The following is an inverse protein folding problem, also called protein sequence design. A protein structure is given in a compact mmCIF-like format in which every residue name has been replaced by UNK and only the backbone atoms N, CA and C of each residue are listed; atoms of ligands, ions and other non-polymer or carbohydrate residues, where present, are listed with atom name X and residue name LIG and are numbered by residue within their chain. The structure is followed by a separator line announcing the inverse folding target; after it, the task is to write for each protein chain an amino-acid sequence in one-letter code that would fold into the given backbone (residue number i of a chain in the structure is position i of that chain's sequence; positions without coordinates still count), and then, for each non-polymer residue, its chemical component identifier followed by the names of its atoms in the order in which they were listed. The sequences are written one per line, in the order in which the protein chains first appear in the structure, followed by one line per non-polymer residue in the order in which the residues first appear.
data_IF_377138049234
#
_entry.id   IF_377138049234
#
_cell.length_a   1.000
_cell.length_b   1.000
_cell.length_c   1.000
_cell.angle_alpha   90.00
_cell.angle_beta   90.00
_cell.angle_gamma   90.00
#
_symmetry.space_group_name_H-M   'P 1'
#
loop_
_entity.id
_entity.type
_entity.pdbx_description
1 polymer ?
#
# COMPACT_ATOMS: atom_id res chain seq x y z
N UNK A 1 15.70 -21.74 -44.02
CA UNK A 1 15.24 -21.32 -42.62
C UNK A 1 15.19 -21.63 -42.23
N UNK A 2 16.08 -22.57 -40.88
CA UNK A 2 15.57 -24.05 -40.04
C UNK A 2 14.56 -24.05 -39.34
N UNK A 3 14.04 -25.06 -39.16
CA UNK A 3 12.53 -25.47 -38.24
C UNK A 3 12.64 -24.79 -36.87
N UNK A 4 13.97 -24.92 -36.43
CA UNK A 4 14.57 -24.59 -34.90
C UNK A 4 14.79 -22.95 -34.64
N UNK A 5 14.30 -22.28 -35.88
CA UNK A 5 14.31 -20.64 -35.96
C UNK A 5 12.23 -20.58 -35.24
N UNK A 6 11.87 -21.09 -36.37
CA UNK A 6 10.57 -21.13 -35.87
C UNK A 6 9.85 -21.95 -34.33
N UNK A 7 10.71 -22.44 -34.17
CA UNK A 7 10.22 -22.98 -32.20
C UNK A 7 10.45 -21.93 -31.36
N UNK A 8 11.67 -21.73 -31.69
CA UNK A 8 12.31 -20.45 -30.38
C UNK A 8 11.32 -19.19 -30.78
N UNK A 9 11.04 -18.34 -31.93
CA UNK A 9 10.07 -17.18 -31.90
C UNK A 9 8.90 -17.51 -31.09
N UNK A 10 8.31 -19.04 -31.26
CA UNK A 10 7.02 -19.22 -30.96
C UNK A 10 6.93 -19.71 -29.81
N UNK A 11 8.63 -20.05 -29.03
CA UNK A 11 8.23 -20.05 -27.22
C UNK A 11 8.44 -19.15 -26.48
N UNK A 12 9.21 -17.99 -28.08
CA UNK A 12 9.19 -16.78 -26.86
C UNK A 12 8.30 -16.17 -27.14
N UNK A 13 7.43 -16.10 -27.90
CA UNK A 13 5.92 -15.22 -27.84
C UNK A 13 4.77 -15.92 -26.65
N UNK A 14 4.97 -17.32 -26.78
CA UNK A 14 4.10 -17.84 -25.64
C UNK A 14 4.59 -17.70 -24.33
N UNK A 15 6.28 -17.67 -24.11
CA UNK A 15 6.45 -16.91 -22.72
C UNK A 15 6.59 -15.80 -22.41
N UNK A 16 6.10 -14.82 -23.43
CA UNK A 16 5.83 -13.18 -23.55
C UNK A 16 4.43 -13.43 -23.41
N UNK A 17 3.62 -14.06 -23.53
CA UNK A 17 2.15 -13.57 -23.67
C UNK A 17 1.74 -13.94 -22.19
N UNK A 18 1.98 -15.53 -22.11
CA UNK A 18 1.56 -15.38 -20.48
C UNK A 18 2.41 -14.56 -18.85
N UNK A 19 3.08 -13.69 -19.84
CA UNK A 19 3.61 -12.79 -18.36
C UNK A 19 2.56 -11.67 -18.87
N UNK A 20 1.73 -11.27 -19.83
CA UNK A 20 1.38 -9.91 -19.99
C UNK A 20 -0.62 -9.71 -19.33
N UNK A 21 -1.03 -11.31 -18.56
CA UNK A 21 -2.35 -10.93 -18.04
C UNK A 21 -1.78 -10.27 -16.51
N UNK A 22 -1.68 -8.77 -16.93
CA UNK A 22 -1.30 -7.75 -15.38
C UNK A 22 -2.73 -8.06 -14.68
N UNK A 23 -2.58 -8.23 -13.32
CA UNK A 23 -3.90 -8.10 -12.79
C UNK A 23 -4.11 -6.79 -12.38
N UNK A 24 -4.87 -6.94 -13.44
CA UNK A 24 -5.91 -5.46 -13.29
C UNK A 24 -6.99 -5.35 -11.78
N UNK A 25 -6.83 -6.09 -11.43
CA UNK A 25 -7.75 -5.91 -9.51
C UNK A 25 -6.75 -4.96 -9.04
N UNK A 26 -5.70 -4.63 -8.87
CA UNK A 26 -4.43 -3.39 -8.50
C UNK A 26 -3.88 -2.77 -8.65
N UNK A 27 -3.86 -1.51 -8.36
CA UNK A 27 -3.14 -0.47 -8.78
C UNK A 27 -2.23 0.18 -7.86
N UNK A 28 -1.26 0.69 -8.11
CA UNK A 28 -0.57 1.40 -7.04
C UNK A 28 -0.55 2.53 -7.27
N UNK A 29 -1.42 3.66 -6.65
CA UNK A 29 -1.82 4.95 -6.71
C UNK A 29 -0.02 6.37 -6.84
N UNK A 30 0.62 5.08 -6.81
CA UNK A 30 1.93 6.11 -6.30
C UNK A 30 3.50 5.04 -6.64
N UNK A 31 4.11 5.76 -6.96
CA UNK A 31 5.37 5.44 -7.61
C UNK A 31 6.82 4.92 -6.39
N UNK A 32 6.14 4.11 -5.02
CA UNK A 32 7.19 4.44 -4.37
C UNK A 32 8.67 3.63 -4.29
N UNK A 33 9.86 4.25 -4.45
CA UNK A 33 10.99 3.70 -4.49
C UNK A 33 11.37 2.75 -3.77
N UNK A 34 10.82 2.98 -2.70
CA UNK A 34 11.65 1.88 -1.43
C UNK A 34 11.19 1.08 -1.63
N UNK A 35 10.05 1.09 -2.62
CA UNK A 35 9.44 -1.20 -3.05
C UNK A 35 10.61 -1.73 -4.13
N UNK A 36 10.96 -3.17 -3.82
CA UNK A 36 12.19 -3.63 -4.91
C UNK A 36 11.16 -3.48 -6.06
N UNK A 37 11.56 -3.28 -7.39
CA UNK A 37 11.68 -3.07 -8.61
C UNK A 37 10.37 -4.32 -9.18
N UNK A 38 10.66 -5.55 -9.14
CA UNK A 38 10.22 -6.49 -8.69
C UNK A 38 8.62 -6.87 -7.88
N UNK A 39 8.88 -6.65 -7.52
CA UNK A 39 7.09 -6.41 -6.18
C UNK A 39 6.44 -4.87 -6.56
N UNK A 40 6.67 -3.93 -7.86
CA UNK A 40 5.28 -3.02 -7.56
C UNK A 40 4.61 -3.38 -8.47
N UNK A 41 4.01 -4.37 -9.38
CA UNK A 41 2.97 -5.12 -9.58
C UNK A 41 2.37 -5.69 -8.97
N UNK A 42 1.70 -5.58 -7.83
CA UNK A 42 1.00 -6.18 -6.61
C UNK A 42 -0.34 -6.81 -7.33
N UNK A 43 -0.10 -8.42 -7.19
CA UNK A 43 -1.32 -9.11 -7.34
C UNK A 43 -2.43 -10.28 -6.85
N UNK A 44 -3.20 -10.41 -7.46
CA UNK A 44 -3.89 -11.43 -6.08
C UNK A 44 -3.50 -12.49 -5.55
N UNK A 45 -2.28 -12.99 -6.13
CA UNK A 45 -1.67 -14.06 -5.60
C UNK A 45 -0.29 -14.36 -4.45
N UNK A 46 -0.43 -12.62 -4.10
CA UNK A 46 0.82 -11.60 -3.29
C UNK A 46 0.29 -11.88 -1.91
N UNK A 47 -0.94 -11.36 -1.93
CA UNK A 47 -1.74 -12.17 -0.65
C UNK A 47 -1.68 -13.40 0.00
N UNK A 48 -0.89 -13.87 0.99
CA UNK A 48 -1.12 -15.07 1.80
C UNK A 48 -2.03 -15.08 1.79
N UNK A 49 -2.45 -16.80 2.45
CA UNK A 49 -4.16 -17.26 3.27
C UNK A 49 -4.55 -16.67 4.29
N UNK A 50 -3.41 -16.02 5.18
CA UNK A 50 -3.21 -15.84 6.75
C UNK A 50 -3.09 -14.44 6.41
N UNK A 51 -3.11 -13.41 6.18
CA UNK A 51 -3.45 -12.06 5.97
C UNK A 51 -3.57 -11.49 7.52
N UNK A 52 -2.77 -10.83 8.04
CA UNK A 52 -2.74 -10.11 9.22
C UNK A 52 -3.50 -8.90 8.84
N UNK A 53 -4.69 -8.62 9.93
CA UNK A 53 -5.43 -6.74 9.55
C UNK A 53 -5.25 -5.95 10.44
N UNK A 54 -4.53 -4.97 10.37
CA UNK A 54 -4.24 -3.64 11.71
C UNK A 54 -4.59 -2.64 11.07
N UNK A 55 -5.24 -1.55 12.31
CA UNK A 55 -5.28 -0.40 12.10
C UNK A 55 -4.51 0.38 12.97
N UNK A 56 -3.87 1.78 12.41
CA UNK A 56 -2.88 2.51 12.87
C UNK A 56 -4.17 3.73 13.42
N UNK A 57 -3.82 4.85 14.19
CA UNK A 57 -4.11 6.36 14.39
C UNK A 57 -2.85 6.60 15.11
N UNK A 58 -3.21 8.06 15.64
CA UNK A 58 -2.64 8.92 16.88
C UNK A 58 -2.53 8.11 17.88
N UNK A 59 -1.60 9.30 18.89
CA UNK A 59 -1.42 8.96 20.41
C UNK A 59 -3.00 9.07 21.02
N UNK A 60 -3.15 8.07 22.01
CA UNK A 60 -4.12 8.00 22.49
C UNK A 60 -5.51 7.57 21.83
N UNK A 61 -5.58 6.43 20.92
CA UNK A 61 -6.34 5.88 19.97
C UNK A 61 -6.16 4.92 20.58
N UNK A 62 -5.13 3.70 21.21
CA UNK A 62 -5.47 2.87 21.65
C UNK A 62 -6.85 2.08 22.55
N UNK A 63 -6.90 2.95 23.12
CA UNK A 63 -8.64 3.03 24.17
C UNK A 63 -9.58 3.28 23.22
N UNK A 64 -9.63 3.78 22.17
CA UNK A 64 -10.78 3.13 21.24
C UNK A 64 -10.75 1.89 20.07
N UNK A 65 -9.76 0.98 20.34
CA UNK A 65 -9.90 0.13 19.77
C UNK A 65 -8.98 0.05 18.49
N UNK A 66 -7.62 0.52 18.02
CA UNK A 66 -6.88 0.59 17.31
C UNK A 66 -5.97 -0.10 17.67
N UNK A 67 -4.93 -0.56 17.16
CA UNK A 67 -3.98 -2.11 17.42
C UNK A 67 -2.61 -1.58 17.47
N UNK A 68 -2.34 0.06 16.75
CA UNK A 68 -1.19 0.68 16.59
C UNK A 68 -1.85 2.19 17.39
N UNK A 69 -0.50 2.84 17.68
CA UNK A 69 -0.89 4.16 17.30
C UNK A 69 0.62 4.76 17.23
N UNK A 70 0.94 5.91 16.62
CA UNK A 70 1.68 7.50 16.35
C UNK A 70 1.76 7.87 17.23
N UNK A 71 2.91 8.32 18.22
CA UNK A 71 2.87 9.59 19.22
C UNK A 71 2.71 10.81 18.83
N UNK A 72 2.56 11.16 17.83
CA UNK A 72 1.81 12.60 17.28
C UNK A 72 0.04 12.67 18.00
N UNK A 73 -0.39 13.80 18.19
CA UNK A 73 -1.76 14.19 18.02
C UNK A 73 -2.24 14.71 16.86
N UNK A 74 -3.64 15.39 16.80
CA UNK A 74 -4.13 15.39 15.28
C UNK A 74 -3.35 17.06 15.05
N UNK A 75 -3.26 17.91 16.04
CA UNK A 75 -2.88 19.42 16.42
C UNK A 75 -1.39 19.34 15.50
N UNK A 76 -0.52 18.42 15.93
CA UNK A 76 0.61 18.21 15.34
C UNK A 76 0.61 17.67 14.10
N UNK A 77 -0.16 16.59 13.57
CA UNK A 77 -0.64 16.13 12.39
C UNK A 77 -1.05 17.53 11.34
N UNK A 78 -2.13 18.09 11.89
CA UNK A 78 -2.25 19.85 11.17
C UNK A 78 -1.01 20.67 10.69
N UNK A 79 -0.66 20.35 12.45
CA UNK A 79 0.44 21.74 11.90
C UNK A 79 2.25 21.32 10.84
N UNK A 80 2.36 20.00 11.22
CA UNK A 80 3.55 19.38 10.12
C UNK A 80 2.80 19.76 8.79
N UNK A 81 1.70 19.33 8.40
CA UNK A 81 1.36 18.94 6.79
C UNK A 81 1.22 20.55 6.42
N UNK A 82 0.58 21.53 7.30
CA UNK A 82 0.69 22.95 6.54
C UNK A 82 1.80 23.75 6.52
N UNK A 83 2.68 23.40 7.56
CA UNK A 83 4.15 23.59 7.11
C UNK A 83 4.81 23.03 6.07
N UNK A 84 4.31 21.61 5.57
CA UNK A 84 5.04 21.42 4.39
C UNK A 84 4.22 21.85 3.31
N UNK A 85 2.90 21.87 2.95
CA UNK A 85 2.01 22.88 1.95
C UNK A 85 2.68 24.51 2.38
N UNK A 86 3.01 25.11 2.92
CA UNK A 86 3.66 26.30 2.73
C UNK A 86 4.64 26.03 2.23
N UNK A 87 5.66 25.38 2.51
CA UNK A 87 7.23 25.03 2.60
C UNK A 87 7.26 24.64 0.83
N UNK A 88 5.81 24.37 0.18
CA UNK A 88 5.55 24.17 -1.62
C UNK A 88 5.35 25.34 -2.14
N UNK A 89 4.86 26.39 -1.50
CA UNK A 89 4.27 27.97 -1.70
C UNK A 89 5.20 28.72 -1.77
N UNK A 90 6.58 28.61 -1.01
CA UNK A 90 7.47 28.97 -0.71
C UNK A 90 8.79 28.57 -1.53
N UNK A 91 9.99 29.21 -2.19
CA UNK A 91 10.93 28.53 -2.52
C UNK A 91 11.88 27.81 -1.37
N UNK A 92 12.83 26.95 -2.02
CA UNK A 92 13.45 26.07 -0.61
C UNK A 92 14.61 27.13 -0.37
N UNK A 93 14.94 27.99 -0.53
CA UNK A 93 15.86 29.29 -0.02
C UNK A 93 15.37 29.63 0.86
N UNK A 94 13.91 29.79 1.25
CA UNK A 94 13.55 30.50 2.19
C UNK A 94 13.08 29.99 3.76
N UNK A 95 13.46 28.58 3.41
CA UNK A 95 13.29 27.88 4.89
C UNK A 95 14.49 27.23 5.57
N UNK A 96 15.74 27.62 5.17
CA UNK A 96 16.94 27.38 5.91
C UNK A 96 17.46 29.35 6.95
N UNK A 97 16.67 30.07 6.58
CA UNK A 97 16.80 30.86 7.16
C UNK A 97 16.13 30.96 8.51
N UNK A 98 15.12 30.85 8.78
CA UNK A 98 14.16 30.77 10.14
C UNK A 98 13.95 29.96 10.69
N UNK A 99 14.76 28.68 10.71
CA UNK A 99 14.08 27.58 11.94
C UNK A 99 15.20 27.23 12.95
N UNK A 100 15.97 27.97 12.63
CA UNK A 100 17.23 27.92 13.73
C UNK A 100 17.23 27.41 15.04
N UNK A 101 15.85 27.51 15.84
CA UNK A 101 15.29 27.64 17.00
C UNK A 101 14.64 27.02 17.97
N UNK A 102 13.98 25.96 16.98
CA UNK A 102 13.05 25.04 17.56
C UNK A 102 13.45 23.67 17.06
N UNK A 103 14.15 23.00 18.20
CA UNK A 103 14.35 21.46 18.48
C UNK A 103 13.36 20.64 19.03
N UNK A 104 12.23 21.36 18.71
CA UNK A 104 10.32 20.38 19.19
C UNK A 104 10.61 19.38 18.16
N UNK A 105 9.81 18.52 19.10
CA UNK A 105 9.83 16.79 18.13
C UNK A 105 8.53 17.09 17.16
N UNK A 106 7.98 18.06 16.75
CA UNK A 106 7.32 18.42 15.18
C UNK A 106 8.41 18.82 14.66
N UNK A 107 9.64 19.30 14.51
CA UNK A 107 10.58 19.37 13.56
C UNK A 107 11.52 18.25 12.91
N UNK A 108 11.57 17.43 13.67
CA UNK A 108 11.49 15.95 13.82
C UNK A 108 10.60 14.90 12.23
N UNK A 109 9.54 15.18 12.63
CA UNK A 109 8.32 14.28 12.19
C UNK A 109 8.41 15.41 10.75
N UNK A 110 8.61 16.66 11.05
CA UNK A 110 8.65 17.45 9.56
C UNK A 110 9.90 17.07 8.58
N UNK A 111 10.74 17.11 9.21
CA UNK A 111 12.43 16.62 8.47
C UNK A 111 11.91 15.32 8.20
N UNK A 112 11.13 13.83 8.57
CA UNK A 112 11.17 12.97 8.53
C UNK A 112 9.98 12.81 6.94
N UNK A 113 8.78 13.65 7.58
CA UNK A 113 8.17 13.65 6.35
C UNK A 113 8.56 14.43 4.99
N UNK A 114 9.35 15.22 4.94
CA UNK A 114 9.95 15.60 4.00
C UNK A 114 11.00 15.23 3.44
N UNK A 115 12.09 14.29 4.03
CA UNK A 115 12.80 13.29 3.73
C UNK A 115 12.25 12.43 3.09
N UNK A 116 11.38 11.92 3.27
CA UNK A 116 10.54 10.89 2.31
C UNK A 116 9.26 10.25 1.93
N UNK A 117 8.28 11.56 1.90
CA UNK A 117 7.74 11.91 1.07
C UNK A 117 8.10 11.70 -0.41
N UNK A 118 9.11 12.60 -0.88
CA UNK A 118 9.07 12.16 -2.24
C UNK A 118 9.86 10.85 -2.71
N UNK A 119 9.99 10.46 -1.78
CA UNK A 119 10.66 8.36 -2.08
C UNK A 119 9.62 7.72 -2.42
N UNK A 120 8.52 8.19 -1.49
CA UNK A 120 7.15 7.27 -1.24
C UNK A 120 6.00 7.91 -2.44
N UNK A 121 6.28 8.97 -3.60
CA UNK A 121 5.54 9.68 -4.31
C UNK A 121 4.64 10.45 -3.67
N UNK A 122 4.94 10.74 -2.64
CA UNK A 122 3.16 11.87 -1.76
C UNK A 122 3.76 12.81 -1.97
N UNK A 123 2.25 14.06 -2.54
CA UNK A 123 2.07 14.90 -2.98
C UNK A 123 1.75 16.04 -1.89
N UNK A 124 1.26 15.08 -0.22
CA UNK A 124 0.51 15.85 0.88
C UNK A 124 -0.37 16.62 0.64
N UNK A 125 -1.36 16.36 -0.17
CA UNK A 125 -2.55 16.88 -0.57
C UNK A 125 -3.52 16.97 0.61
N UNK A 126 -3.47 15.83 1.54
CA UNK A 126 -4.22 15.82 2.59
C UNK A 126 -3.82 15.61 4.29
N UNK A 127 -4.35 15.57 5.16
CA UNK A 127 -3.64 15.60 6.58
C UNK A 127 -3.45 14.16 6.65
N UNK A 128 -4.15 13.30 6.03
CA UNK A 128 -4.11 12.27 6.34
C UNK A 128 -2.75 11.19 6.22
N UNK A 129 -2.12 11.53 4.47
CA UNK A 129 -0.96 11.37 4.07
C UNK A 129 0.56 11.76 5.36
N UNK A 130 0.24 12.73 5.99
CA UNK A 130 1.05 12.21 7.05
C UNK A 130 1.24 11.33 7.51
N UNK A 131 -0.10 11.17 8.88
CA UNK A 131 -0.06 9.64 9.33
C UNK A 131 0.15 8.57 8.63
N UNK A 132 -0.07 8.32 7.19
CA UNK A 132 0.55 7.36 6.33
C UNK A 132 2.50 7.11 6.50
N UNK A 133 2.81 8.35 5.82
CA UNK A 133 3.95 8.44 5.76
C UNK A 133 4.97 8.28 7.25
N UNK A 134 4.35 9.08 8.37
CA UNK A 134 5.44 8.93 9.90
C UNK A 134 4.65 7.46 10.23
N UNK A 135 3.43 7.14 10.09
CA UNK A 135 2.90 5.57 10.56
C UNK A 135 4.06 4.39 9.71
N UNK A 136 4.25 4.47 8.26
CA UNK A 136 5.17 3.92 7.31
C UNK A 136 6.46 3.91 8.34
N UNK A 137 7.08 4.57 8.44
CA UNK A 137 8.34 4.87 9.63
C UNK A 137 8.44 4.40 10.47
N UNK A 138 7.37 4.48 11.52
CA UNK A 138 7.19 3.91 12.61
C UNK A 138 6.92 2.15 12.73
N UNK A 139 6.57 1.99 11.42
CA UNK A 139 6.11 0.40 11.42
C UNK A 139 7.71 -0.14 10.90
N UNK A 140 8.68 0.84 10.32
CA UNK A 140 9.93 0.01 9.87
C UNK A 140 11.08 0.13 11.16
N UNK A 141 10.63 1.09 12.05
CA UNK A 141 11.81 0.76 13.39
C UNK A 141 10.69 -0.31 14.38
N UNK A 142 10.00 -0.89 13.81
CA UNK A 142 9.02 -1.57 14.94
C UNK A 142 9.28 -3.33 14.56
N UNK A 143 9.13 -3.48 12.71
CA UNK A 143 8.76 -4.79 12.50
C UNK A 143 10.06 -4.80 11.27
N UNK A 144 10.28 -4.02 10.91
CA UNK A 144 11.27 -3.77 9.37
C UNK A 144 12.44 -4.77 9.70
N UNK A 145 12.77 -5.68 8.85
CA UNK A 145 14.03 -6.20 8.54
C UNK A 145 14.37 -6.14 7.26
N UNK A 146 15.70 -7.06 7.02
CA UNK A 146 16.45 -7.01 5.75
C UNK A 146 15.03 -7.60 5.11
N UNK A 147 14.28 -8.24 4.87
CA UNK A 147 13.42 -9.18 3.77
C UNK A 147 12.26 -8.29 4.09
N UNK A 148 11.72 -7.39 4.90
CA UNK A 148 10.37 -7.04 4.88
C UNK A 148 10.60 -5.51 4.43
N UNK A 149 9.46 -5.22 3.42
CA UNK A 149 9.32 -3.76 2.57
C UNK A 149 7.63 -3.44 3.04
N UNK A 150 7.63 -2.11 3.81
CA UNK A 150 6.28 -1.58 3.79
C UNK A 150 6.22 -0.63 2.84
N UNK A 151 4.97 -0.38 2.59
CA UNK A 151 4.31 0.63 1.03
C UNK A 151 2.32 0.97 1.70
N UNK A 152 1.99 1.78 1.02
CA UNK A 152 0.68 1.96 0.92
C UNK A 152 0.29 2.42 -0.26
N UNK A 153 -1.22 2.83 -0.39
CA UNK A 153 -1.88 3.37 -1.55
C UNK A 153 -2.12 2.54 -2.53
N UNK A 154 -2.31 0.90 -2.16
CA UNK A 154 -2.86 0.18 -3.05
C UNK A 154 -4.24 0.06 -3.55
N UNK A 155 -4.80 0.59 -4.53
CA UNK A 155 -6.33 0.75 -4.79
C UNK A 155 -6.63 -0.73 -5.17
N UNK A 156 -7.98 -1.12 -4.94
CA UNK A 156 -8.25 -2.11 -5.70
C UNK A 156 -9.87 -2.05 -6.37
N UNK A 157 -10.31 -2.78 -7.28
CA UNK A 157 -11.52 -2.94 -7.53
C UNK A 157 -11.37 -4.10 -8.46
N UNK A 158 -12.93 -4.87 -8.41
CA UNK A 158 -13.57 -5.76 -9.58
C UNK A 158 -13.02 -5.84 -10.26
N UNK A 159 -12.32 -7.28 -11.10
CA UNK A 159 -12.11 -7.45 -12.49
C UNK A 159 -12.61 -6.76 -13.64
N UNK A 160 -13.87 -6.54 -13.26
CA UNK A 160 -15.20 -6.02 -14.89
C UNK A 160 -15.33 -4.66 -14.49
N UNK A 161 -15.06 -4.32 -13.46
CA UNK A 161 -15.11 -2.42 -12.79
C UNK A 161 -14.14 -1.68 -13.07
N UNK A 162 -14.48 -0.61 -13.56
CA UNK A 162 -13.74 0.61 -13.86
C UNK A 162 -13.88 1.42 -12.62
N UNK A 163 -14.05 1.24 -11.68
CA UNK A 163 -14.12 2.15 -10.50
C UNK A 163 -13.83 1.13 -9.33
N UNK A 164 -12.32 1.74 -8.80
CA UNK A 164 -11.85 1.41 -7.18
C UNK A 164 -12.93 1.65 -6.24
N UNK A 165 -12.80 0.42 -5.82
CA UNK A 165 -14.01 0.10 -4.58
C UNK A 165 -13.10 0.37 -3.47
N UNK A 166 -11.68 0.55 -3.14
CA UNK A 166 -11.23 1.30 -1.94
C UNK A 166 -9.67 0.85 -1.61
N UNK A 167 -8.67 1.58 -1.18
CA UNK A 167 -7.25 1.93 -0.98
C UNK A 167 -7.17 1.54 0.08
N UNK A 168 -5.53 0.30 0.45
CA UNK A 168 -4.90 0.15 1.90
C UNK A 168 -4.05 1.36 2.23
N UNK A 169 -3.60 1.77 3.32
CA UNK A 169 -3.02 2.72 3.46
C UNK A 169 -1.88 2.03 4.01
N UNK A 170 -1.55 1.06 4.51
CA UNK A 170 -0.56 -0.09 4.41
C UNK A 170 -0.38 -1.36 3.88
N UNK A 171 0.67 -2.11 3.81
CA UNK A 171 0.85 -3.27 2.79
C UNK A 171 2.78 -3.85 3.80
N UNK A 172 2.41 -4.91 4.44
CA UNK A 172 3.67 -5.13 5.02
C UNK A 172 4.10 -6.29 4.10
N UNK A 173 5.01 -6.93 3.59
CA UNK A 173 5.65 -7.61 2.28
C UNK A 173 7.07 -8.13 2.56
N UNK A 174 7.14 -9.42 1.85
CA UNK A 174 8.14 -10.10 1.77
C UNK A 174 8.92 -9.46 0.31
N UNK A 175 10.46 -9.13 0.47
CA UNK A 175 11.08 -7.87 -0.27
C UNK A 175 11.41 -8.80 -1.64
N UNK A 176 11.56 -10.40 -1.28
CA UNK A 176 12.02 -11.17 -2.23
C UNK A 176 11.40 -11.84 -3.12
N UNK A 177 10.25 -12.85 -2.62
CA UNK A 177 8.64 -13.09 -3.14
C UNK A 177 7.63 -12.37 -3.54
N UNK A 178 7.56 -10.92 -2.72
CA UNK A 178 6.42 -10.04 -2.63
C UNK A 178 4.99 -10.47 -2.30
N UNK A 179 5.56 -12.01 -1.09
CA UNK A 179 4.19 -11.88 -0.51
C UNK A 179 3.92 -11.26 0.72
N UNK A 180 2.57 -10.43 0.16
CA UNK A 180 1.79 -9.46 1.41
C UNK A 180 1.15 -10.72 2.63
N UNK A 181 1.71 -10.35 3.64
CA UNK A 181 1.42 -10.88 4.90
C UNK A 181 0.42 -10.29 6.05
N UNK A 182 0.58 -8.75 6.14
CA UNK A 182 -0.06 -8.08 6.72
C UNK A 182 -0.86 -6.77 5.85
N UNK A 183 -2.08 -6.29 5.79
CA UNK A 183 -2.18 -4.83 5.34
C UNK A 183 -3.04 -4.24 6.42
N UNK A 184 -2.96 -2.66 6.28
CA UNK A 184 -3.22 -1.69 7.49
C UNK A 184 -4.32 -0.51 7.06
N UNK A 185 -4.54 0.08 8.24
CA UNK A 185 -5.59 1.45 7.72
C UNK A 185 -5.22 2.10 8.62
N UNK A 186 -4.68 3.64 8.20
CA UNK A 186 -4.90 5.04 9.08
C UNK A 186 -6.07 5.67 9.47
N UNK A 187 -6.18 6.00 10.15
CA UNK A 187 -6.87 6.99 10.91
C UNK A 187 -6.89 8.35 11.81
N UNK A 188 -6.61 9.67 11.17
CA UNK A 188 -6.28 10.32 12.12
C UNK A 188 -7.28 11.07 13.20
N UNK A 189 -8.64 10.54 13.01
CA UNK A 189 -9.47 11.03 13.77
C UNK A 189 -10.16 9.55 14.45
N UNK A 190 -9.42 9.38 15.88
CA UNK A 190 -9.69 8.40 16.84
C UNK A 190 -11.01 7.80 17.53
N UNK A 191 -11.82 8.85 17.01
CA UNK A 191 -13.54 8.03 16.52
C UNK A 191 -13.93 7.53 15.12
N UNK A 192 -12.82 7.17 13.76
CA UNK A 192 -12.98 6.59 13.22
C UNK A 192 -12.37 4.82 13.03
N UNK A 193 -12.40 4.82 14.15
CA UNK A 193 -11.96 3.41 14.40
C UNK A 193 -13.39 2.12 13.59
N UNK A 194 -14.05 2.32 13.54
CA UNK A 194 -15.45 1.83 13.38
C UNK A 194 -15.35 1.97 11.82
N UNK A 195 -14.75 2.79 11.19
CA UNK A 195 -14.72 2.97 9.76
C UNK A 195 -13.34 2.37 9.41
N UNK A 196 -12.07 2.57 9.98
CA UNK A 196 -11.06 1.85 9.75
C UNK A 196 -11.52 -0.03 9.44
N UNK A 197 -12.09 -0.31 10.42
CA UNK A 197 -12.78 -1.42 10.31
C UNK A 197 -13.12 -2.00 9.26
N UNK A 198 -13.77 -1.07 8.81
CA UNK A 198 -14.93 -1.32 7.35
C UNK A 198 -14.38 -1.57 6.71
N UNK A 199 -13.17 -1.01 6.24
CA UNK A 199 -12.59 -0.78 5.02
C UNK A 199 -11.65 -1.67 5.09
N UNK A 200 -11.24 -1.99 6.20
CA UNK A 200 -9.94 -3.43 6.36
C UNK A 200 -11.03 -4.69 5.76
N UNK A 201 -12.66 -4.60 6.63
CA UNK A 201 -13.54 -5.63 6.03
C UNK A 201 -13.86 -6.06 4.55
N UNK A 202 -14.31 -4.48 4.16
CA UNK A 202 -14.59 -4.51 2.77
C UNK A 202 -13.22 -5.17 1.82
N UNK A 203 -11.86 -5.03 2.17
CA UNK A 203 -11.31 -5.57 1.70
C UNK A 203 -10.96 -6.84 1.80
N UNK A 204 -10.79 -7.97 2.65
CA UNK A 204 -11.14 -8.79 3.26
C UNK A 204 -12.17 -9.76 2.33
N UNK A 205 -13.25 -9.31 2.01
CA UNK A 205 -14.32 -10.04 1.46
C UNK A 205 -14.13 -10.00 -0.04
N UNK A 206 -13.32 -8.58 -0.21
CA UNK A 206 -12.88 -8.41 -1.61
C UNK A 206 -11.80 -9.71 -2.07
N UNK A 207 -11.16 -10.33 -1.23
CA UNK A 207 -9.82 -11.32 -1.53
C UNK A 207 -10.54 -12.63 -1.43
N UNK A 208 -11.85 -12.81 -0.79
CA UNK A 208 -12.46 -14.00 -0.41
C UNK A 208 -12.98 -14.14 -1.93
N UNK A 209 -13.85 -13.38 -2.31
CA UNK A 209 -14.68 -13.27 -3.58
C UNK A 209 -13.61 -13.30 -4.79
N UNK A 210 -12.87 -12.84 -4.66
CA UNK A 210 -11.75 -13.04 -5.61
C UNK A 210 -10.79 -14.35 -5.84
N UNK A 211 -10.98 -14.91 -4.85
CA UNK A 211 -10.46 -16.40 -4.95
C UNK A 211 -11.31 -17.57 -5.00
N UNK A 212 -12.49 -17.21 -4.59
CA UNK A 212 -13.68 -17.89 -4.83
C UNK A 212 -13.53 -17.78 -6.32
N UNK A 213 -13.74 -17.11 -6.89
CA UNK A 213 -14.20 -16.53 -8.82
C UNK A 213 -12.51 -17.29 -8.98
N UNK A 214 -11.37 -16.96 -8.83
CA UNK A 214 -10.50 -17.59 -9.33
C UNK A 214 -10.32 -19.56 -8.90
N UNK A 215 -10.94 -19.94 -7.80
CA UNK A 215 -10.76 -21.46 -7.84
C UNK A 215 -12.10 -21.60 -8.53
N UNK A 216 -13.39 -21.25 -8.78
CA UNK A 216 -14.42 -22.09 -9.64
C UNK A 216 -13.82 -22.09 -11.40
N UNK A 217 -12.73 -21.33 -11.93
CA UNK A 217 -12.31 -21.33 -13.52
C UNK A 217 -11.69 -22.41 -13.21
N UNK A 218 -10.84 -22.99 -12.38
CA UNK A 218 -9.81 -23.50 -12.29
C UNK A 218 -10.24 -25.45 -12.11
N UNK A 219 -11.50 -25.20 -11.42
CA UNK A 219 -11.87 -26.45 -11.38
C UNK A 219 -12.52 -27.46 -13.12
N UNK A 220 -11.49 -28.62 -12.93
CA UNK A 220 -11.92 -29.03 -14.08
C UNK A 220 -13.22 -29.50 -14.52
N UNK A 221 -13.97 -28.65 -15.27
CA UNK A 221 -15.06 -28.51 -15.97
C UNK A 221 -15.43 -30.64 -16.51
N UNK A 222 -15.27 -31.91 -15.20
CA UNK A 222 -15.49 -32.87 -15.52
C UNK A 222 -17.42 -32.80 -16.56
N UNK A 223 -17.43 -31.80 -17.12
CA UNK A 223 -18.77 -32.67 -18.38
C UNK A 223 -18.55 -33.85 -19.32
N UNK A 224 -18.75 -34.88 -18.24
CA UNK A 224 -18.96 -36.01 -19.12
C UNK A 224 -20.62 -35.99 -19.47
N UNK A 225 -20.21 -35.56 -20.65
CA UNK A 225 -21.74 -35.63 -21.91
C UNK A 225 -21.93 -37.29 -21.84
N UNK A 226 -22.12 -37.98 -21.15
CA UNK A 226 -22.72 -39.29 -21.37
C UNK A 226 -23.75 -39.50 -22.46
N UNK A 227 -23.30 -39.50 -23.51
CA UNK A 227 -24.45 -39.97 -24.22
C UNK A 227 -25.09 -41.32 -24.31
N UNK A 228 -26.35 -41.50 -23.71
CA UNK A 228 -27.17 -42.90 -24.00
C UNK A 228 -27.93 -42.66 -24.99
#
# INVERSE_FOLDING_TARGET
MSYWNWLNIVLSIFLYTQNLLADDRFESLRNDQLIPEHCHNVKLSDFSDEISYFTMSIKDSKQNGFDYEHPIDRRTATNIWRKALGAKAWSQESIQGNNAHETTPNQDYYQSLIAHAPLMDFNLSSEGEVLEILGTLLLYDLIADDKTFITGSIAYRLQLHSRYIGELDFIIADKTTCQIYAVGEAKLNKRKHGYAKQQLNRFQNFLLEQRRIQNFWRAPKLFVIGNS
#
